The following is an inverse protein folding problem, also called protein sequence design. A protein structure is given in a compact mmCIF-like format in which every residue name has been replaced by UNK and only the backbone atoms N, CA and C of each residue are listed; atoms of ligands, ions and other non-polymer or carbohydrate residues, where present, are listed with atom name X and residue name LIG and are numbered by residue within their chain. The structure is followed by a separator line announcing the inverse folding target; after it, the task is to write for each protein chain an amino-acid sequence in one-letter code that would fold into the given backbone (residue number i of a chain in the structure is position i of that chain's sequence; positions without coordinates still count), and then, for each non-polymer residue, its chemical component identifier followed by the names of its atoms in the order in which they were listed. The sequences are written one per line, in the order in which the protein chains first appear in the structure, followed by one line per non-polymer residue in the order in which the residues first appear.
data_IF_744275948923
#
_entry.id   IF_744275948923
#
_cell.length_a   1.000
_cell.length_b   1.000
_cell.length_c   1.000
_cell.angle_alpha   90.00
_cell.angle_beta   90.00
_cell.angle_gamma   90.00
#
_symmetry.space_group_name_H-M   'P 1'
#
loop_
_entity.id
_entity.type
_entity.pdbx_description
1 polymer ?
#
# COMPACT_ATOMS: atom_id res chain seq x y z
N UNK A 1 -15.35 -34.81 -10.66
CA UNK A 1 -13.63 -34.71 -10.42
C UNK A 1 -12.95 -33.87 -11.22
N UNK A 2 -13.02 -34.17 -12.60
CA UNK A 2 -12.02 -33.93 -13.74
C UNK A 2 -12.33 -31.84 -13.72
N UNK A 3 -13.54 -31.70 -13.86
CA UNK A 3 -13.97 -30.33 -14.23
C UNK A 3 -13.23 -29.30 -12.92
N UNK A 4 -12.84 -29.49 -11.85
CA UNK A 4 -11.72 -29.01 -10.93
C UNK A 4 -10.67 -28.76 -11.08
N UNK A 5 -9.62 -30.20 -11.49
CA UNK A 5 -8.64 -29.37 -12.26
C UNK A 5 -8.28 -28.98 -13.43
N UNK A 6 -9.45 -28.72 -14.25
CA UNK A 6 -9.06 -28.03 -15.20
C UNK A 6 -9.81 -26.35 -15.01
N UNK A 7 -10.44 -26.00 -14.32
CA UNK A 7 -10.29 -24.61 -13.55
C UNK A 7 -9.53 -24.21 -12.90
N UNK A 8 -8.28 -25.00 -12.01
CA UNK A 8 -7.47 -24.55 -11.39
C UNK A 8 -6.13 -24.54 -12.33
N UNK A 9 -6.02 -25.07 -13.29
CA UNK A 9 -4.93 -24.73 -14.10
C UNK A 9 -5.46 -23.58 -15.64
N UNK A 10 -6.41 -23.36 -15.55
CA UNK A 10 -6.69 -22.32 -16.53
C UNK A 10 -6.61 -20.94 -15.76
N UNK A 11 -7.17 -21.02 -14.05
CA UNK A 11 -6.79 -19.97 -13.29
C UNK A 11 -5.28 -19.60 -12.87
N UNK A 12 -4.49 -20.48 -13.56
CA UNK A 12 -3.26 -20.34 -12.83
C UNK A 12 -2.27 -20.39 -14.49
N UNK A 13 -3.39 -20.69 -15.28
CA UNK A 13 -2.71 -20.04 -16.60
C UNK A 13 -2.62 -18.85 -17.07
N UNK A 14 -3.56 -18.10 -17.02
CA UNK A 14 -4.16 -17.10 -16.90
C UNK A 14 -3.28 -16.19 -15.53
N UNK A 15 -2.48 -16.81 -14.56
CA UNK A 15 -1.96 -16.34 -14.00
C UNK A 15 -0.62 -15.99 -13.85
N UNK A 16 0.04 -16.24 -15.21
CA UNK A 16 1.48 -15.91 -15.11
C UNK A 16 1.60 -15.01 -16.51
N UNK A 17 0.81 -14.66 -17.18
CA UNK A 17 0.90 -14.02 -18.16
C UNK A 17 0.05 -12.69 -18.08
N UNK A 18 -1.11 -12.62 -17.46
CA UNK A 18 -1.66 -11.34 -16.93
C UNK A 18 -0.68 -10.16 -16.20
N UNK A 19 -0.47 -9.06 -17.19
CA UNK A 19 -0.05 -8.00 -16.77
C UNK A 19 -0.22 -7.25 -15.35
N UNK A 20 0.33 -7.31 -13.74
CA UNK A 20 0.48 -7.07 -12.74
C UNK A 20 0.45 -5.32 -12.98
N UNK A 21 1.33 -4.77 -13.53
CA UNK A 21 1.51 -3.86 -13.27
C UNK A 21 0.77 -2.80 -14.55
N UNK A 22 -0.70 -2.72 -14.77
CA UNK A 22 -1.44 -1.86 -15.64
C UNK A 22 -1.27 -0.07 -15.09
N UNK A 23 -1.56 1.08 -15.99
CA UNK A 23 -1.70 2.26 -15.87
C UNK A 23 -2.67 2.53 -15.07
N UNK A 24 -3.81 1.97 -15.48
CA UNK A 24 -5.08 1.97 -14.80
C UNK A 24 -5.03 1.66 -13.56
N UNK A 25 -3.78 0.25 -12.95
CA UNK A 25 -3.99 0.03 -11.13
C UNK A 25 -3.16 0.99 -10.87
N UNK A 26 -2.54 1.49 -11.38
CA UNK A 26 -1.37 2.68 -10.63
C UNK A 26 -2.31 3.51 -10.56
N UNK A 27 -3.08 4.49 -11.44
CA UNK A 27 -3.51 5.75 -11.28
C UNK A 27 -4.15 5.72 -10.20
N UNK A 28 -5.61 4.40 -10.05
CA UNK A 28 -6.53 4.13 -9.51
C UNK A 28 -6.14 4.02 -7.93
N UNK A 29 -4.89 3.32 -7.84
CA UNK A 29 -4.06 3.07 -6.33
C UNK A 29 -3.50 4.04 -5.90
N UNK A 30 -2.75 5.41 -6.84
CA UNK A 30 -2.65 6.92 -6.71
C UNK A 30 -3.80 7.57 -6.07
N UNK A 31 -4.53 7.90 -6.55
CA UNK A 31 -5.43 8.24 -5.87
C UNK A 31 -6.39 8.12 -5.08
N UNK A 32 -6.24 6.59 -4.32
CA UNK A 32 -6.48 5.92 -3.11
C UNK A 32 -5.47 6.28 -2.26
N UNK A 33 -4.28 6.06 -2.91
CA UNK A 33 -3.34 6.27 -1.50
C UNK A 33 -3.34 7.77 -1.11
N UNK A 34 -3.07 9.37 -2.09
CA UNK A 34 -3.31 10.45 -1.79
C UNK A 34 -4.24 10.42 -1.29
N UNK A 35 -5.30 10.18 -1.22
CA UNK A 35 -6.92 10.45 0.14
C UNK A 35 -7.15 10.02 1.20
N UNK A 36 -6.46 8.52 1.31
CA UNK A 36 -5.80 7.93 2.59
C UNK A 36 -5.22 8.45 3.12
N UNK A 37 -3.78 8.57 2.35
CA UNK A 37 -3.13 9.32 3.51
C UNK A 37 -3.37 11.19 4.18
N UNK A 38 -4.68 11.88 2.99
CA UNK A 38 -4.54 12.83 3.51
C UNK A 38 -5.74 12.86 4.39
N UNK A 39 -6.74 11.85 4.53
CA UNK A 39 -7.46 11.60 5.42
C UNK A 39 -7.04 10.97 6.73
N UNK A 40 -5.86 10.22 6.87
CA UNK A 40 -5.32 9.78 7.78
C UNK A 40 -4.44 11.00 8.56
N UNK A 41 -3.99 11.70 7.62
CA UNK A 41 -2.96 13.17 8.40
C UNK A 41 -4.15 13.76 8.91
N UNK A 42 -5.09 14.45 8.73
CA UNK A 42 -6.30 15.00 8.85
C UNK A 42 -6.85 14.62 10.17
N UNK A 43 -7.15 13.27 10.36
CA UNK A 43 -7.49 12.35 12.02
C UNK A 43 -6.48 13.05 12.53
N UNK A 44 -5.34 12.72 12.44
CA UNK A 44 -4.28 12.95 13.28
C UNK A 44 -4.32 14.55 14.05
N UNK A 45 -4.80 15.45 13.53
CA UNK A 45 -4.52 16.91 13.51
C UNK A 45 -6.01 17.23 14.84
N UNK A 46 -7.09 16.17 14.95
CA UNK A 46 -8.28 16.16 15.52
C UNK A 46 -8.22 15.61 16.75
N UNK A 47 -8.58 16.00 17.78
CA UNK A 47 -8.36 15.31 19.39
C UNK A 47 -8.73 14.06 19.67
N UNK A 48 -9.48 13.86 18.25
CA UNK A 48 -10.07 12.13 18.47
C UNK A 48 -9.73 12.09 17.09
N UNK A 49 -8.58 10.53 17.54
CA UNK A 49 -7.84 10.21 16.03
C UNK A 49 -8.54 9.51 15.44
N UNK A 50 -9.74 9.24 14.31
CA UNK A 50 -10.12 8.70 13.12
C UNK A 50 -9.58 8.01 12.87
N UNK A 51 -9.24 6.56 13.67
CA UNK A 51 -8.36 5.32 12.73
C UNK A 51 -9.30 4.56 11.42
N UNK A 52 -9.17 5.01 10.08
CA UNK A 52 -9.79 4.43 9.63
C UNK A 52 -9.28 3.07 8.70
N UNK A 53 -10.02 2.16 8.88
CA UNK A 53 -8.80 1.11 8.64
C UNK A 53 -8.52 0.70 7.15
N UNK A 54 -7.67 -0.08 6.53
CA UNK A 54 -7.25 -0.81 5.49
C UNK A 54 -8.12 -1.09 4.98
N UNK A 55 -8.77 -1.71 5.67
CA UNK A 55 -10.17 -3.04 5.22
C UNK A 55 -11.13 -2.16 4.51
N UNK A 56 -11.85 -0.97 4.50
CA UNK A 56 -12.39 -0.02 3.72
C UNK A 56 -11.83 0.47 2.30
N UNK A 57 -11.00 0.18 2.03
CA UNK A 57 -10.22 0.35 0.60
C UNK A 57 -10.21 -0.35 -0.05
N UNK A 58 -10.27 -1.85 0.63
CA UNK A 58 -10.43 -3.13 -0.27
C UNK A 58 -11.76 -3.42 -0.72
N UNK A 59 -12.95 -3.25 -0.04
CA UNK A 59 -14.28 -2.68 -0.09
C UNK A 59 -14.61 -1.70 -1.46
N UNK A 60 -13.58 -0.62 -1.14
CA UNK A 60 -14.31 0.37 -2.14
C UNK A 60 -13.49 0.29 -3.47
N UNK A 61 -12.62 -0.46 -3.60
CA UNK A 61 -11.22 -1.18 -4.57
C UNK A 61 -12.15 -1.85 -5.76
N UNK A 62 -12.83 -2.66 -5.21
CA UNK A 62 -13.83 -3.91 -6.10
C UNK A 62 -14.84 -2.59 -6.76
N UNK A 63 -15.72 -2.07 -6.84
CA UNK A 63 -17.22 -1.21 -7.04
C UNK A 63 -15.33 -0.05 -8.32
N UNK A 64 -14.87 0.55 -8.01
CA UNK A 64 -14.14 1.37 -8.77
C UNK A 64 -13.35 0.81 -9.83
N UNK A 65 -12.61 -0.38 -9.56
CA UNK A 65 -12.33 -1.15 -10.86
C UNK A 65 -13.50 -1.85 -11.79
N UNK A 66 -14.33 -1.81 -11.06
CA UNK A 66 -15.58 -2.60 -12.28
C UNK A 66 -15.94 -1.05 -13.12
N UNK A 67 -16.17 0.20 -12.42
CA UNK A 67 -16.51 1.59 -12.87
C UNK A 67 -15.36 2.00 -14.05
N UNK A 68 -14.28 1.45 -13.60
CA UNK A 68 -13.08 1.98 -14.51
C UNK A 68 -13.33 1.25 -15.74
N UNK A 69 -13.25 -0.41 -15.67
CA UNK A 69 -14.37 -0.92 -16.95
C UNK A 69 -15.19 -0.63 -17.95
N UNK A 70 -16.16 0.07 -17.31
CA UNK A 70 -16.78 0.36 -18.05
C UNK A 70 -16.92 2.08 -18.69
N UNK A 71 -16.22 2.76 -17.96
CA UNK A 71 -15.68 4.14 -18.77
C UNK A 71 -14.79 3.80 -20.05
N UNK A 72 -14.14 2.85 -20.05
CA UNK A 72 -13.04 3.11 -20.73
C UNK A 72 -13.57 1.71 -22.05
N UNK A 73 -13.90 1.29 -22.84
CA UNK A 73 -14.28 0.75 -23.61
C UNK A 73 -12.99 0.16 -24.57
N UNK A 74 -12.91 -1.06 -24.36
CA UNK A 74 -11.58 -1.92 -24.92
C UNK A 74 -11.11 -2.54 -23.54
N UNK A 75 -11.22 -2.28 -22.01
CA UNK A 75 -10.72 -2.32 -20.89
C UNK A 75 -11.12 -3.69 -20.73
N UNK A 76 -10.13 -4.55 -20.58
CA UNK A 76 -10.01 -6.30 -20.18
C UNK A 76 -10.75 -6.11 -18.66
N UNK A 77 -11.31 -7.05 -18.56
CA UNK A 77 -11.77 -7.42 -17.16
C UNK A 77 -11.26 -6.97 -15.90
N UNK A 78 -11.64 -6.70 -14.93
CA UNK A 78 -10.32 -6.10 -13.60
C UNK A 78 -9.62 -7.50 -13.03
N UNK A 79 -8.27 -7.55 -13.44
CA UNK A 79 -7.38 -8.77 -12.87
C UNK A 79 -7.27 -8.64 -11.26
N UNK A 80 -7.66 -9.96 -10.32
CA UNK A 80 -7.41 -10.29 -9.33
C UNK A 80 -5.80 -9.59 -8.98
N UNK A 81 -5.17 -9.75 -9.52
CA UNK A 81 -3.34 -9.37 -9.84
C UNK A 81 -3.71 -7.91 -9.52
N UNK A 82 -4.04 -7.07 -10.33
CA UNK A 82 -4.65 -5.33 -10.12
C UNK A 82 -4.85 -4.84 -8.79
N UNK A 83 -5.97 -5.68 -8.50
CA UNK A 83 -6.87 -5.59 -7.16
C UNK A 83 -5.52 -6.30 -6.08
N UNK A 84 -5.07 -7.01 -6.34
CA UNK A 84 -3.76 -7.48 -5.30
C UNK A 84 -2.86 -6.40 -5.27
N UNK A 85 -2.50 -5.52 -6.41
CA UNK A 85 -1.88 -4.32 -5.96
C UNK A 85 -1.85 -3.33 -5.77
N UNK A 86 -3.50 -2.57 -5.76
CA UNK A 86 -3.72 -1.31 -5.37
C UNK A 86 -4.34 -1.92 -3.96
N UNK A 87 -4.34 -3.26 -3.29
CA UNK A 87 -4.63 -3.75 -1.81
C UNK A 87 -3.26 -3.44 -1.15
N UNK A 88 -1.63 -3.76 -1.50
CA UNK A 88 -0.47 -3.83 -1.31
C UNK A 88 -0.35 -1.84 -1.38
N UNK A 89 -0.67 -1.21 -1.66
CA UNK A 89 -0.33 0.41 -1.78
C UNK A 89 -1.41 0.95 -0.74
N UNK A 90 -2.41 0.40 -0.42
CA UNK A 90 -3.59 0.45 0.51
C UNK A 90 -3.31 0.78 1.75
N UNK A 91 -2.77 -0.52 2.38
CA UNK A 91 -1.95 -1.28 3.26
C UNK A 91 -1.00 -0.17 3.65
N UNK A 92 0.30 0.13 2.27
CA UNK A 92 1.31 1.18 2.99
C UNK A 92 1.08 2.45 3.27
N UNK A 93 -0.03 3.38 2.45
CA UNK A 93 -0.70 4.79 2.64
C UNK A 93 -1.40 4.39 4.42
N UNK A 94 -1.92 3.02 4.58
CA UNK A 94 -2.42 2.84 6.14
C UNK A 94 -1.37 2.98 7.24
N UNK A 95 -0.46 2.24 7.05
CA UNK A 95 0.87 2.10 7.89
C UNK A 95 1.41 3.61 8.20
N UNK A 96 1.45 4.29 7.10
CA UNK A 96 2.66 5.43 7.54
C UNK A 96 1.88 6.39 8.72
N UNK A 97 2.67 6.37 9.57
CA UNK A 97 2.23 7.26 10.86
C UNK A 97 3.83 8.54 10.27
N UNK A 98 3.23 9.94 10.04
CA UNK A 98 3.76 11.21 8.98
C UNK A 98 4.09 11.75 10.53
N UNK A 99 3.03 11.55 11.77
CA UNK A 99 3.13 12.25 12.76
C UNK A 99 4.60 11.68 14.09
N UNK A 100 4.81 10.69 13.71
CA UNK A 100 6.32 10.79 14.39
C UNK A 100 7.66 11.35 13.66
N UNK A 101 8.09 11.52 12.61
CA UNK A 101 8.88 12.49 12.25
C UNK A 101 8.68 13.67 12.16
N UNK A 102 7.76 14.03 12.36
CA UNK A 102 7.04 15.78 12.33
C UNK A 102 7.24 16.06 13.91
N UNK A 103 6.79 15.20 15.01
CA UNK A 103 6.44 15.75 16.68
C UNK A 103 8.47 15.22 16.76
N UNK A 104 8.99 14.65 16.03
CA UNK A 104 11.05 14.30 16.62
C UNK A 104 11.70 15.79 16.21
N UNK A 105 11.09 16.05 14.92
CA UNK A 105 11.44 17.61 14.11
C UNK A 105 11.67 18.19 14.72
N UNK A 106 10.45 18.79 15.27
CA UNK A 106 9.91 19.97 16.29
C UNK A 106 11.07 19.71 17.91
N UNK A 107 11.14 18.69 18.01
CA UNK A 107 11.70 18.17 19.40
C UNK A 107 13.22 18.83 19.03
N UNK A 108 13.54 18.46 18.03
CA UNK A 108 14.92 18.97 17.71
C UNK A 108 15.25 20.25 17.34
N UNK A 109 13.86 21.19 16.52
CA UNK A 109 14.49 22.27 16.94
C UNK A 109 14.41 23.07 18.10
N UNK A 110 13.42 22.54 19.30
CA UNK A 110 13.41 22.81 20.66
C UNK A 110 15.02 22.83 21.31
N UNK A 111 15.23 21.78 20.73
CA UNK A 111 16.76 21.89 21.78
C UNK A 111 17.85 22.75 21.21
N UNK A 112 17.84 22.51 19.44
CA UNK A 112 19.07 23.08 19.01
C UNK A 112 19.13 24.72 18.32
N UNK A 113 18.20 24.99 19.03
CA UNK A 113 17.39 26.40 18.25
C UNK A 113 18.06 27.11 17.23
N UNK A 114 18.28 26.20 15.99
CA UNK A 114 18.47 26.20 14.81
C UNK A 114 16.94 26.49 13.98
N UNK A 115 16.81 27.01 12.79
CA UNK A 115 16.15 27.04 11.92
C UNK A 115 16.61 25.92 11.08
N UNK A 116 15.56 25.02 11.17
CA UNK A 116 15.86 23.79 9.77
C UNK A 116 14.78 24.16 8.68
N UNK A 117 15.40 24.34 7.37
CA UNK A 117 14.74 24.44 5.92
C UNK A 117 13.42 23.51 5.64
N UNK A 118 12.58 23.98 5.29
CA UNK A 118 11.75 22.78 4.21
C UNK A 118 12.59 21.53 3.46
N UNK A 119 13.21 22.06 2.78
CA UNK A 119 14.51 21.21 1.76
C UNK A 119 15.04 19.98 2.79
N UNK A 120 15.35 20.18 3.68
CA UNK A 120 16.06 19.39 4.86
C UNK A 120 15.16 18.56 5.13
N UNK A 121 13.77 18.76 6.12
CA UNK A 121 12.61 18.24 6.44
C UNK A 121 12.02 17.12 5.07
N UNK A 122 12.19 17.66 3.93
CA UNK A 122 11.70 16.98 2.49
C UNK A 122 12.53 15.73 2.35
N UNK A 123 13.66 16.04 2.50
CA UNK A 123 14.94 14.82 1.92
C UNK A 123 15.18 14.21 3.06
N UNK A 124 15.05 14.09 4.54
CA UNK A 124 15.10 13.36 5.44
C UNK A 124 14.08 12.50 5.12
N UNK A 125 12.55 12.77 5.17
CA UNK A 125 11.59 12.23 5.22
C UNK A 125 11.97 11.20 3.98
N UNK A 126 12.10 11.46 3.12
CA UNK A 126 12.45 11.18 1.68
C UNK A 126 13.19 9.79 2.20
N UNK A 127 14.27 10.29 2.89
CA UNK A 127 15.32 9.37 2.61
C UNK A 127 14.58 7.90 3.70
N UNK A 128 14.50 8.27 4.89
CA UNK A 128 14.08 7.31 5.93
C UNK A 128 12.37 6.04 4.73
N UNK A 129 12.23 7.08 4.03
CA UNK A 129 10.98 6.21 3.05
C UNK A 129 11.75 4.91 2.32
N UNK A 130 12.60 5.59 1.59
CA UNK A 130 13.34 4.97 0.31
C UNK A 130 14.10 3.59 1.41
N UNK A 131 14.93 4.20 2.29
CA UNK A 131 15.38 2.87 3.28
C UNK A 131 14.59 1.78 3.74
N UNK A 132 13.40 2.26 3.73
CA UNK A 132 12.53 0.94 4.30
C UNK A 132 11.97 0.46 2.93
N UNK A 133 11.60 0.74 1.93
CA UNK A 133 11.86 0.07 0.79
C UNK A 133 12.54 -0.81 -0.06
N UNK A 134 13.95 -0.17 0.36
CA UNK A 134 15.20 -0.70 -0.26
C UNK A 134 15.30 -2.17 1.08
N UNK A 135 15.61 -1.46 2.41
CA UNK A 135 15.56 -2.81 3.52
C UNK A 135 14.09 -4.22 2.80
N UNK A 136 12.85 -3.94 2.51
CA UNK A 136 11.65 -5.11 1.91
C UNK A 136 12.91 -5.58 0.66
N UNK A 137 13.38 -5.13 -0.19
CA UNK A 137 14.02 -5.63 -1.29
C UNK A 137 15.17 -6.46 -1.23
N UNK A 138 15.92 -6.30 -0.45
CA UNK A 138 16.98 -7.33 0.37
C UNK A 138 16.29 -7.90 1.24
N UNK A 139 15.17 -7.75 2.17
CA UNK A 139 14.76 -9.25 2.51
C UNK A 139 13.86 -10.01 1.88
N UNK A 140 13.57 -10.13 0.80
CA UNK A 140 12.98 -10.45 -0.74
C UNK A 140 13.47 -12.09 -0.31
N UNK A 141 14.53 -12.54 -0.78
CA UNK A 141 15.12 -13.88 -0.03
C UNK A 141 14.76 -14.10 1.15
N UNK A 142 14.68 -13.92 1.94
CA UNK A 142 14.25 -13.73 3.79
C UNK A 142 12.39 -14.11 3.60
N UNK A 143 12.13 -13.68 2.99
CA UNK A 143 10.98 -13.38 3.03
C UNK A 143 9.74 -14.38 2.72
N UNK A 144 10.02 -14.72 1.01
CA UNK A 144 9.31 -15.12 0.06
C UNK A 144 9.92 -16.80 -0.28
N UNK A 145 11.27 -17.06 -0.01
CA UNK A 145 11.81 -18.50 0.08
C UNK A 145 11.47 -19.26 0.98
N UNK A 146 11.64 -19.16 2.37
CA UNK A 146 11.45 -19.88 3.46
C UNK A 146 9.19 -20.14 3.40
N UNK A 147 8.99 -20.92 3.13
CA UNK A 147 7.46 -21.41 3.01
C UNK A 147 6.78 -21.27 4.63
N UNK A 148 7.82 -21.72 5.97
CA UNK A 148 7.57 -21.84 7.15
C UNK A 148 7.88 -20.46 7.84
N UNK A 149 7.77 -19.32 7.35
CA UNK A 149 7.70 -18.14 8.56
C UNK A 149 6.39 -17.97 8.56
N UNK A 150 6.05 -18.50 9.98
CA UNK A 150 4.79 -18.07 10.54
C UNK A 150 4.99 -16.51 10.85
N UNK A 151 4.19 -15.68 10.44
CA UNK A 151 3.97 -14.79 11.24
C UNK A 151 3.51 -14.02 12.55
N UNK A 152 5.21 -13.94 13.68
CA UNK A 152 4.73 -14.01 15.16
C UNK A 152 2.63 -13.64 15.37
N UNK A 153 2.49 -12.78 14.57
CA UNK A 153 0.60 -12.59 15.23
C UNK A 153 -0.15 -13.69 14.88
N UNK A 154 0.17 -14.33 14.10
CA UNK A 154 -0.72 -15.92 13.68
C UNK A 154 -0.29 -17.13 14.55
N UNK A 155 0.47 -17.02 15.55
CA UNK A 155 0.89 -18.01 16.79
C UNK A 155 -0.61 -17.70 17.93
N UNK A 156 -1.37 -19.00 17.32
CA UNK A 156 -2.10 -19.27 19.09
C UNK A 156 -1.39 -19.31 20.10
N UNK A 157 -1.49 -18.65 21.51
CA UNK A 157 -1.16 -18.56 22.49
C UNK A 157 -1.73 -20.36 23.13
#
# INVERSE_FOLDING_TARGET
MNTIHTNIHSTQENRIDNECCTIRSITIGLTFVIGMTFLHQWGNFQKSSILIFSISVVIVAYPLGYLWSLIIPNSKKFTLKEHGLILVMANVAYMHNSVYIHSTMTTLKAFDGKHIHFGYYFFFVLSIQFLGFGATGILRPFLVWPCELIWPQNLPL
#
